data_IF_226368012059
#
_entry.id   IF_226368012059
#
_cell.length_a   1.000
_cell.length_b   1.000
_cell.length_c   1.000
_cell.angle_alpha   90.00
_cell.angle_beta   90.00
_cell.angle_gamma   90.00
#
_symmetry.space_group_name_H-M   'P 1'
#
loop_
_entity.id
_entity.type
_entity.pdbx_description
1 polymer ?
#
# COMPACT_ATOMS: atom_id res chain seq x y z
N UNK A 1 11.37 -1.64 19.31
CA UNK A 1 10.25 -2.46 19.79
C UNK A 1 9.48 -2.11 20.96
N UNK A 2 9.45 -0.54 20.90
CA UNK A 2 8.95 -0.15 21.94
C UNK A 2 7.34 0.59 21.50
N UNK A 3 7.01 0.71 20.29
CA UNK A 3 5.70 0.51 19.94
C UNK A 3 4.97 0.12 21.28
N UNK A 4 3.88 1.24 21.47
CA UNK A 4 2.84 0.36 22.23
C UNK A 4 1.66 -0.30 21.47
N UNK A 5 1.23 -1.60 22.26
CA UNK A 5 0.86 -2.20 21.61
C UNK A 5 -1.21 -1.90 21.04
N UNK A 6 -1.46 -0.53 21.61
CA UNK A 6 -2.71 0.58 21.43
C UNK A 6 -2.31 1.28 20.21
N UNK A 7 -0.78 1.78 19.92
CA UNK A 7 -0.95 2.34 18.80
C UNK A 7 -0.37 1.53 17.57
N UNK A 8 -0.01 -0.11 17.82
CA UNK A 8 0.16 -0.64 16.64
C UNK A 8 -1.21 -1.40 16.44
N UNK A 9 -2.49 -1.29 17.19
CA UNK A 9 -3.83 -2.37 17.04
C UNK A 9 -4.70 -0.82 16.25
N UNK A 10 -4.25 0.47 16.51
CA UNK A 10 -4.80 1.70 15.97
C UNK A 10 -4.01 2.12 14.90
N UNK A 11 -3.33 1.41 14.32
CA UNK A 11 -2.28 1.10 12.73
C UNK A 11 -3.43 0.06 12.23
N UNK A 12 -3.34 -1.36 12.59
CA UNK A 12 -3.94 -2.25 12.10
C UNK A 12 -5.08 -2.39 11.74
N UNK A 13 -5.99 -1.03 12.63
CA UNK A 13 -6.97 -1.08 11.99
C UNK A 13 -7.09 0.24 10.66
N UNK A 14 -6.80 1.28 11.18
CA UNK A 14 -6.66 2.15 9.90
C UNK A 14 -6.32 1.45 8.45
N UNK A 15 -5.22 0.67 8.71
CA UNK A 15 -4.01 -0.07 7.62
C UNK A 15 -5.29 -0.96 7.11
N UNK A 16 -5.97 -1.74 7.45
CA UNK A 16 -7.30 -2.53 7.08
C UNK A 16 -8.21 -1.88 6.61
N UNK A 17 -8.57 -0.45 6.93
CA UNK A 17 -9.77 -0.08 6.51
C UNK A 17 -9.09 0.51 5.09
N UNK A 18 -7.63 1.17 5.14
CA UNK A 18 -6.79 1.75 4.00
C UNK A 18 -7.53 1.04 2.50
N UNK A 19 -6.86 -0.52 3.05
CA UNK A 19 -6.61 -1.50 1.82
C UNK A 19 -8.25 -2.05 1.26
N UNK A 20 -9.17 -1.55 1.58
CA UNK A 20 -10.34 -1.95 1.28
C UNK A 20 -10.59 -1.20 0.43
N UNK A 21 -10.05 0.00 0.65
CA UNK A 21 -10.27 1.50 -0.11
C UNK A 21 -9.31 1.39 -1.95
N UNK A 22 -8.13 1.16 -1.47
CA UNK A 22 -6.86 0.94 -2.36
C UNK A 22 -7.42 -0.49 -3.27
N UNK A 23 -7.93 -1.35 -2.57
CA UNK A 23 -8.84 -2.61 -3.69
C UNK A 23 -9.33 -2.22 -4.68
N UNK A 24 -10.69 -1.17 -4.21
CA UNK A 24 -11.44 -0.24 -4.59
C UNK A 24 -10.81 0.11 -5.83
N UNK A 25 -9.66 0.92 -5.56
CA UNK A 25 -8.84 1.88 -6.80
C UNK A 25 -8.32 1.32 -7.69
N UNK A 26 -8.07 -0.18 -7.34
CA UNK A 26 -7.23 -1.08 -8.57
C UNK A 26 -8.43 -1.47 -9.50
N UNK A 27 -9.98 -1.90 -8.59
CA UNK A 27 -10.97 -2.42 -9.48
C UNK A 27 -11.60 -1.23 -10.61
N UNK A 28 -11.16 0.03 -9.97
CA UNK A 28 -11.64 1.44 -10.70
C UNK A 28 -10.59 1.32 -12.05
N UNK A 29 -9.31 0.98 -11.83
CA UNK A 29 -8.14 1.09 -13.16
C UNK A 29 -8.76 0.09 -13.78
N UNK A 30 -9.12 -1.07 -13.42
CA UNK A 30 -9.51 -2.20 -14.29
C UNK A 30 -10.33 -1.78 -15.67
N UNK A 31 -11.12 -1.04 -14.85
CA UNK A 31 -12.22 -0.47 -15.82
C UNK A 31 -11.77 0.37 -16.68
N UNK A 32 -10.44 1.37 -16.47
CA UNK A 32 -10.03 2.74 -17.59
C UNK A 32 -9.17 1.70 -18.98
N UNK A 33 -8.99 0.43 -18.98
CA UNK A 33 -7.85 -0.44 -19.88
C UNK A 33 -8.92 -1.52 -20.73
N UNK A 34 -8.74 -1.90 -21.49
CA UNK A 34 -9.05 -3.21 -22.30
C UNK A 34 -7.38 -3.92 -22.56
N UNK A 35 -6.52 -3.33 -22.56
CA UNK A 35 -5.26 -4.19 -22.65
C UNK A 35 -5.56 -5.77 -21.77
N UNK A 36 -5.30 -6.87 -22.32
CA UNK A 36 -5.89 -8.09 -21.64
C UNK A 36 -4.22 -8.17 -20.69
N UNK A 37 -2.89 -7.48 -20.98
CA UNK A 37 -1.50 -7.44 -20.25
C UNK A 37 -1.93 -6.71 -18.94
N UNK A 38 -2.58 -6.01 -19.33
CA UNK A 38 -2.50 -4.93 -17.93
C UNK A 38 -3.93 -4.80 -17.12
N UNK A 39 -5.13 -5.25 -17.54
CA UNK A 39 -5.91 -6.37 -16.54
C UNK A 39 -5.48 -7.54 -15.85
N UNK A 40 -4.64 -8.39 -16.34
CA UNK A 40 -4.09 -9.69 -16.01
C UNK A 40 -3.30 -9.05 -14.82
N UNK A 41 -2.32 -7.85 -15.37
CA UNK A 41 -1.72 -7.79 -14.09
C UNK A 41 -2.13 -6.82 -13.02
N UNK A 42 -3.54 -5.73 -13.04
CA UNK A 42 -4.07 -4.97 -11.72
C UNK A 42 -4.83 -6.43 -11.35
N UNK A 43 -5.72 -7.56 -11.70
CA UNK A 43 -6.26 -8.32 -10.83
C UNK A 43 -5.04 -9.23 -10.46
N UNK A 44 -3.99 -9.26 -11.21
CA UNK A 44 -2.98 -9.85 -9.87
C UNK A 44 -2.36 -9.18 -8.65
N UNK A 45 -2.67 -7.99 -8.65
CA UNK A 45 -2.03 -7.22 -7.63
C UNK A 45 -3.22 -7.22 -6.49
N UNK A 46 -4.67 -7.04 -7.22
CA UNK A 46 -5.91 -7.51 -6.70
C UNK A 46 -5.82 -8.35 -5.39
N UNK A 47 -5.23 -9.78 -5.97
CA UNK A 47 -5.57 -11.08 -5.56
C UNK A 47 -3.96 -10.86 -4.49
N UNK A 48 -3.20 -10.27 -4.74
CA UNK A 48 -2.09 -9.71 -3.89
C UNK A 48 -2.63 -9.33 -2.70
N UNK A 49 -3.39 -7.97 -3.03
CA UNK A 49 -3.82 -7.65 -1.64
C UNK A 49 -4.39 -7.79 -0.79
N UNK A 50 -5.18 -8.73 -1.40
CA UNK A 50 -6.50 -9.47 -0.82
C UNK A 50 -5.69 -10.80 0.03
N UNK A 51 -4.73 -11.39 -0.54
CA UNK A 51 -3.99 -12.51 0.27
C UNK A 51 -3.23 -12.32 1.18
N UNK A 52 -2.76 -10.98 0.93
CA UNK A 52 -1.81 -10.10 2.33
C UNK A 52 -2.47 -9.61 3.57
N UNK A 53 -3.89 -9.41 3.03
CA UNK A 53 -5.19 -9.24 4.25
C UNK A 53 -5.12 -10.28 4.87
N UNK A 54 -5.52 -11.06 4.11
CA UNK A 54 -5.70 -12.81 4.91
C UNK A 54 -4.75 -13.39 5.58
N UNK A 55 -3.65 -13.19 5.06
CA UNK A 55 -2.96 -13.85 6.13
C UNK A 55 -2.05 -13.14 6.69
N UNK A 56 -1.83 -11.82 6.49
CA UNK A 56 -0.68 -10.97 7.23
C UNK A 56 -2.01 -10.02 8.69
N UNK A 57 -3.02 -8.91 7.68
CA UNK A 57 -3.20 -8.27 8.77
C UNK A 57 -4.45 -8.76 9.57
N UNK A 58 -5.65 -9.87 9.10
CA UNK A 58 -6.44 -10.64 9.71
C UNK A 58 -6.29 -11.44 10.94
N UNK A 59 -4.77 -12.21 10.90
CA UNK A 59 -4.27 -12.81 11.90
C UNK A 59 -3.90 -12.11 12.94
N UNK A 60 -3.03 -10.82 11.95
CA UNK A 60 -2.23 -9.88 13.05
C UNK A 60 -3.10 -9.08 14.07
N UNK A 61 -4.33 -8.88 13.80
CA UNK A 61 -5.20 -8.16 14.26
C UNK A 61 -5.89 -9.33 15.23
N UNK A 62 -6.07 -10.03 14.81
CA UNK A 62 -6.55 -10.95 15.66
C UNK A 62 -5.79 -11.41 16.85
N UNK A 63 -4.32 -11.36 16.94
CA UNK A 63 -3.58 -11.74 17.64
C UNK A 63 -3.11 -10.74 18.99
N UNK A 64 -3.56 -9.81 18.34
CA UNK A 64 -3.48 -8.35 18.85
C UNK A 64 -4.75 -7.73 19.61
N UNK A 65 -5.75 -9.05 19.45
CA UNK A 65 -7.01 -9.17 20.37
C UNK A 65 -7.84 -7.91 19.92
N UNK A 66 -8.07 -7.60 18.19
CA UNK A 66 -8.28 -6.57 17.98
C UNK A 66 -9.81 -7.80 16.99
N UNK A 67 -11.35 -6.92 17.80
CA UNK A 67 -12.42 -7.50 17.08
C UNK A 67 -12.87 -7.49 16.34
N UNK A 68 -13.87 -7.63 15.30
CA UNK A 68 -14.62 -7.43 14.24
C UNK A 68 -15.58 -6.16 14.62
N UNK A 69 -15.76 -6.22 15.67
CA UNK A 69 -16.95 -5.08 16.09
C UNK A 69 -16.02 -3.59 16.49
N UNK A 70 -14.95 -3.48 16.85
CA UNK A 70 -13.78 -2.76 16.96
C UNK A 70 -13.64 -2.06 15.64
N UNK A 71 -13.25 -3.00 14.42
CA UNK A 71 -13.25 -2.48 13.05
C UNK A 71 -14.63 -1.50 12.51
N UNK A 72 -15.46 -2.33 12.21
CA UNK A 72 -16.80 -1.94 12.09
C UNK A 72 -17.45 -1.09 12.36
N UNK A 73 -17.26 -0.34 14.14
CA UNK A 73 -16.82 0.98 14.65
C UNK A 73 -16.61 2.00 14.36
N UNK A 74 -14.74 1.75 14.09
CA UNK A 74 -14.03 2.56 13.87
C UNK A 74 -13.93 3.45 12.50
N UNK A 75 -13.82 4.53 12.72
CA UNK A 75 -13.84 5.46 11.56
C UNK A 75 -12.27 5.75 10.70
N UNK A 76 -12.20 5.89 9.75
CA UNK A 76 -11.12 5.89 9.05
C UNK A 76 -10.22 7.46 9.80
N UNK A 77 -9.31 7.58 9.50
CA UNK A 77 -7.98 9.01 10.40
C UNK A 77 -8.39 9.71 9.35
N UNK A 78 -8.69 11.27 9.80
CA UNK A 78 -8.68 12.15 8.73
C UNK A 78 -7.60 12.35 7.48
N UNK A 79 -6.04 11.95 7.77
CA UNK A 79 -4.95 12.06 6.76
C UNK A 79 -5.02 10.63 6.14
N UNK A 80 -5.65 9.56 6.29
CA UNK A 80 -5.61 8.53 5.52
C UNK A 80 -6.58 8.47 4.76
N UNK A 81 -8.40 9.47 5.37
CA UNK A 81 -8.99 9.91 4.16
C UNK A 81 -9.09 10.60 3.21
N UNK A 82 -7.96 11.50 3.89
CA UNK A 82 -7.96 12.85 2.25
C UNK A 82 -6.77 11.97 1.37
N UNK A 83 -5.98 10.86 1.55
CA UNK A 83 -5.25 9.93 0.88
C UNK A 83 -6.08 9.44 0.18
N UNK A 84 -6.92 8.50 0.87
CA UNK A 84 -7.72 7.76 -0.30
C UNK A 84 -8.74 8.66 -0.98
N UNK A 85 -8.92 9.89 -0.64
CA UNK A 85 -10.07 10.81 -1.85
C UNK A 85 -9.28 11.31 -2.62
N UNK A 86 -7.58 11.80 -2.44
CA UNK A 86 -6.99 11.49 -3.78
C UNK A 86 -6.43 10.91 -4.32
N UNK A 87 -6.22 9.73 -4.13
CA UNK A 87 -5.72 8.61 -4.90
C UNK A 87 -7.00 7.71 -5.83
N UNK A 88 -8.45 7.85 -4.92
CA UNK A 88 -9.61 7.78 -5.62
C UNK A 88 -9.96 8.69 -6.95
N UNK A 89 -9.39 9.75 -7.08
CA UNK A 89 -9.67 11.03 -8.03
C UNK A 89 -8.83 10.75 -9.28
N UNK A 90 -7.13 10.25 -8.69
CA UNK A 90 -6.45 10.33 -9.87
C UNK A 90 -6.90 8.92 -11.28
N UNK A 91 -7.28 7.97 -11.16
CA UNK A 91 -7.37 8.05 -11.99
C UNK A 91 -8.76 8.01 -13.75
N UNK A 92 -9.67 8.58 -12.85
CA UNK A 92 -10.42 9.47 -13.45
C UNK A 92 -9.90 10.94 -14.45
N UNK A 93 -9.10 11.55 -13.25
CA UNK A 93 -8.58 12.94 -13.85
C UNK A 93 -6.91 12.73 -14.66
N UNK A 94 -6.51 11.86 -14.10
CA UNK A 94 -5.60 11.99 -14.65
C UNK A 94 -5.18 10.64 -15.97
N UNK A 95 -5.75 9.60 -15.25
CA UNK A 95 -5.32 8.69 -16.21
C UNK A 95 -4.76 6.95 -15.61
N UNK A 96 -4.90 5.79 -16.82
CA UNK A 96 -4.67 4.71 -15.87
C UNK A 96 -2.80 4.76 -15.48
N UNK A 97 -2.19 5.37 -16.23
CA UNK A 97 -0.53 5.87 -16.04
C UNK A 97 -0.32 6.27 -14.55
N UNK A 98 -1.57 7.36 -14.48
CA UNK A 98 -1.01 8.14 -12.73
C UNK A 98 -1.31 6.93 -11.83
N UNK A 99 -3.23 6.25 -11.99
CA UNK A 99 -3.39 5.71 -11.14
C UNK A 99 -2.53 4.76 -10.60
N UNK A 100 -2.00 3.62 -11.60
CA UNK A 100 -0.89 3.14 -11.27
C UNK A 100 0.19 3.41 -10.54
N UNK A 101 0.71 4.71 -10.97
CA UNK A 101 1.77 5.84 -10.01
C UNK A 101 1.10 5.84 -8.81
N UNK A 102 0.34 6.60 -8.92
CA UNK A 102 -0.47 6.83 -7.07
C UNK A 102 -0.53 5.52 -6.04
N UNK A 103 -0.86 4.24 -6.41
CA UNK A 103 -0.91 3.44 -5.77
C UNK A 103 0.24 2.17 -5.37
N UNK A 104 1.46 2.56 -6.48
CA UNK A 104 2.58 1.81 -7.10
C UNK A 104 3.61 2.48 -5.58
N UNK A 105 3.45 3.70 -5.10
CA UNK A 105 4.01 4.65 -3.63
C UNK A 105 3.87 3.91 -2.63
N UNK A 106 2.69 3.26 -1.99
CA UNK A 106 2.40 2.81 -1.05
C UNK A 106 3.32 1.28 -0.82
N UNK A 107 3.35 0.46 -2.15
CA UNK A 107 3.71 -0.65 -2.13
C UNK A 107 5.47 -1.14 -2.44
N UNK A 108 5.99 0.32 -2.57
CA UNK A 108 7.11 0.13 -2.99
C UNK A 108 7.81 1.24 -1.49
N UNK A 109 7.30 1.75 -0.97
CA UNK A 109 7.72 2.23 0.54
C UNK A 109 7.54 1.13 1.43
N UNK A 110 6.49 0.72 1.43
CA UNK A 110 6.63 -0.56 2.68
C UNK A 110 8.08 -1.50 2.62
N UNK A 111 7.68 -1.85 1.31
CA UNK A 111 8.80 -2.86 0.59
C UNK A 111 10.63 -2.39 1.15
N UNK A 112 10.26 -1.05 0.63
CA UNK A 112 12.03 -0.42 1.27
C UNK A 112 12.04 -0.15 2.49
N UNK A 113 10.98 -0.14 3.56
CA UNK A 113 11.02 0.29 5.04
C UNK A 113 11.41 -1.25 5.63
N UNK A 114 10.73 -1.85 5.16
CA UNK A 114 10.19 -2.94 5.66
C UNK A 114 12.36 -3.96 5.67
N UNK A 115 12.37 -3.82 4.31
CA UNK A 115 13.98 -4.45 4.28
C UNK A 115 15.39 -3.53 5.20
N UNK A 116 15.07 -2.00 4.89
CA UNK A 116 15.89 -1.31 5.87
C UNK A 116 16.13 -1.16 7.14
N UNK A 117 14.30 -1.54 7.65
CA UNK A 117 14.56 -1.83 9.09
C UNK A 117 15.21 -3.32 9.27
N UNK A 118 14.69 -4.20 8.60
CA UNK A 118 14.61 -5.70 8.81
C UNK A 118 16.98 -5.52 8.70
N UNK A 119 17.63 -5.23 7.97
CA UNK A 119 18.81 -4.60 7.73
C UNK A 119 19.55 -4.31 8.55
N UNK A 120 18.70 -3.10 9.34
CA UNK A 120 19.86 -2.23 10.33
C UNK A 120 19.01 -3.17 11.57
N UNK A 121 18.20 -3.76 12.18
CA UNK A 121 17.84 -3.93 13.23
C UNK A 121 17.75 -5.84 13.83
N UNK A 122 18.21 -6.49 12.84
CA UNK A 122 18.11 -7.55 12.76
C UNK A 122 18.21 -8.32 14.15
N UNK A 123 19.20 -7.76 14.83
CA UNK A 123 18.90 -8.92 16.32
C UNK A 123 18.06 -8.76 17.10
N UNK A 124 17.48 -7.10 17.08
CA UNK A 124 15.93 -6.99 17.96
C UNK A 124 15.12 -7.40 17.10
N UNK A 125 14.90 -7.39 15.72
CA UNK A 125 13.65 -8.59 15.13
C UNK A 125 13.65 -9.34 15.50
N UNK A 126 14.58 -10.07 15.37
CA UNK A 126 14.63 -11.80 16.06
C UNK A 126 13.66 -11.95 17.32
N UNK A 127 13.31 -11.24 18.26
CA UNK A 127 12.69 -11.30 19.51
C UNK A 127 11.48 -10.19 19.66
N UNK A 128 11.20 -9.31 17.82
CA UNK A 128 9.76 -8.35 18.45
C UNK A 128 8.66 -9.40 17.93
N UNK A 129 7.87 -8.36 18.87
CA UNK A 129 6.44 -8.94 19.17
C UNK A 129 5.89 -8.40 17.16
N UNK A 130 6.52 -7.61 16.38
CA UNK A 130 6.48 -7.04 15.09
C UNK A 130 7.19 -7.95 14.44
N UNK A 131 7.90 -8.70 14.04
CA UNK A 131 8.74 -9.33 13.51
C UNK A 131 8.18 -9.87 12.30
N UNK A 132 6.09 -10.32 12.36
CA UNK A 132 5.77 -11.24 11.16
C UNK A 132 5.40 -10.10 10.58
N UNK A 133 4.91 -8.88 10.80
CA UNK A 133 4.94 -7.34 10.30
C UNK A 133 5.95 -7.18 8.92
N UNK A 134 7.38 -7.31 9.47
CA UNK A 134 8.23 -6.70 8.44
C UNK A 134 8.66 -8.27 7.52
N UNK A 135 8.65 -9.09 8.12
CA UNK A 135 8.92 -10.64 7.27
C UNK A 135 7.75 -10.69 5.97
N UNK A 136 6.09 -10.02 6.63
CA UNK A 136 5.12 -9.74 5.35
C UNK A 136 6.38 -8.92 4.09
N UNK A 137 6.26 -7.80 4.52
CA UNK A 137 7.01 -6.35 3.71
C UNK A 137 8.24 -6.89 3.04
N UNK A 138 8.62 -7.67 3.50
CA UNK A 138 10.70 -8.11 2.89
C UNK A 138 10.31 -9.61 2.07
N UNK A 139 8.96 -10.26 2.17
CA UNK A 139 8.94 -11.81 1.47
C UNK A 139 8.85 -11.38 0.33
N UNK A 140 9.36 -12.49 -0.31
CA UNK A 140 10.04 -12.38 -1.79
C UNK A 140 8.85 -12.53 -2.71
N UNK A 141 7.52 -12.90 -2.42
CA UNK A 141 6.43 -12.62 -3.31
C UNK A 141 5.94 -11.42 -2.89
N UNK A 142 6.18 -10.49 -1.75
CA UNK A 142 5.49 -8.87 -1.97
C UNK A 142 7.14 -8.28 -2.96
N UNK A 143 8.05 -8.25 -2.80
CA UNK A 143 9.35 -7.69 -3.44
C UNK A 143 9.36 -7.97 -5.13
N UNK A 144 8.73 -9.70 -5.33
CA UNK A 144 8.65 -9.73 -6.55
C UNK A 144 7.56 -8.93 -7.50
N UNK A 145 6.52 -9.06 -6.66
CA UNK A 145 5.11 -7.99 -7.17
C UNK A 145 5.30 -6.43 -7.47
N UNK A 146 6.23 -5.85 -6.31
CA UNK A 146 6.55 -4.41 -6.40
C UNK A 146 7.43 -4.36 -7.79
N UNK A 147 8.20 -4.86 -7.82
CA UNK A 147 9.21 -5.06 -9.27
C UNK A 147 8.49 -5.15 -10.39
N UNK A 148 7.45 -6.36 -10.32
CA UNK A 148 6.31 -6.24 -11.58
C UNK A 148 5.34 -5.08 -11.93
N UNK A 149 5.41 -4.33 -10.29
CA UNK A 149 4.38 -3.40 -10.73
C UNK A 149 5.35 -1.62 -11.24
N UNK A 150 6.82 -1.74 -10.78
CA UNK A 150 7.67 -0.97 -11.19
C UNK A 150 7.41 -0.97 -13.13
N UNK A 151 7.82 -2.59 -13.40
CA UNK A 151 7.88 -2.86 -14.76
C UNK A 151 7.02 -2.61 -15.71
N UNK A 152 5.81 -2.62 -15.17
CA UNK A 152 4.27 -2.18 -15.82
C UNK A 152 4.36 -0.87 -15.83
N UNK A 153 5.10 0.00 -14.87
CA UNK A 153 4.63 1.73 -15.22
C UNK A 153 5.85 2.11 -15.70
N UNK A 154 6.67 1.65 -15.80
CA UNK A 154 8.33 2.20 -16.39
C UNK A 154 7.62 1.75 -18.29
N UNK A 155 7.32 0.41 -18.34
CA UNK A 155 6.35 0.32 -20.06
C UNK A 155 5.38 1.19 -20.21
N UNK A 156 4.73 1.25 -20.02
CA UNK A 156 3.70 2.48 -19.86
C UNK A 156 3.87 3.87 -19.92
N UNK A 157 4.95 4.34 -19.25
CA UNK A 157 5.52 5.44 -19.34
C UNK A 157 6.55 5.36 -20.57
N UNK A 158 6.81 4.54 -21.39
CA UNK A 158 7.36 4.64 -22.63
C UNK A 158 7.11 5.56 -23.67
N UNK A 159 8.09 6.47 -24.30
CA UNK A 159 7.62 7.64 -24.98
C UNK A 159 6.52 8.80 -24.21
N UNK A 160 6.46 9.04 -23.04
CA UNK A 160 5.83 10.17 -22.57
C UNK A 160 6.63 11.25 -22.46
N UNK A 161 6.01 12.64 -22.93
CA UNK A 161 6.84 13.87 -22.59
C UNK A 161 6.82 14.30 -21.19
N UNK A 162 8.35 15.04 -21.16
CA UNK A 162 8.73 15.59 -19.72
C UNK A 162 7.68 16.13 -18.38
N UNK A 163 6.87 16.97 -19.53
CA UNK A 163 5.94 17.56 -18.39
C UNK A 163 4.58 16.30 -17.96
N UNK A 164 4.27 14.81 -18.44
CA UNK A 164 3.61 13.82 -18.14
C UNK A 164 4.62 13.19 -17.16
N UNK A 165 5.85 12.85 -17.43
CA UNK A 165 6.62 12.19 -16.80
C UNK A 165 6.93 13.11 -15.34
N UNK A 166 7.27 14.55 -15.47
CA UNK A 166 7.39 14.67 -14.17
C UNK A 166 5.76 15.33 -13.48
N UNK A 167 4.93 14.99 -13.73
CA UNK A 167 3.44 14.89 -13.28
C UNK A 167 3.41 13.54 -12.77
N UNK A 168 3.75 12.45 -12.87
CA UNK A 168 3.72 10.76 -12.43
C UNK A 168 4.85 11.20 -11.10
N UNK A 169 6.16 12.13 -11.13
CA UNK A 169 6.66 12.25 -10.11
C UNK A 169 5.79 13.00 -9.09
N UNK A 170 5.32 14.00 -9.47
CA UNK A 170 4.53 14.80 -8.00
C UNK A 170 3.59 13.61 -7.39
N UNK A 171 2.78 12.85 -8.49
CA UNK A 171 1.70 12.45 -7.24
C UNK A 171 2.38 11.00 -6.70
N UNK A 172 3.38 10.22 -7.40
CA UNK A 172 4.41 9.87 -6.39
C UNK A 172 4.91 10.20 -5.07
N UNK A 173 5.38 12.01 -5.06
CA UNK A 173 6.07 12.30 -3.91
C UNK A 173 4.53 12.84 -2.94
N UNK A 174 3.56 13.66 -3.45
CA UNK A 174 2.55 13.73 -3.06
C UNK A 174 2.04 12.47 -2.05
N UNK A 175 1.86 11.04 -2.60
CA UNK A 175 1.19 9.64 -2.16
C UNK A 175 2.58 9.70 -0.77
N UNK A 176 3.79 10.14 -1.20
CA UNK A 176 4.63 9.84 -0.05
C UNK A 176 4.24 10.68 1.22
N UNK A 177 4.23 11.58 1.00
CA UNK A 177 3.95 12.98 2.03
C UNK A 177 2.86 12.54 2.56
N UNK A 178 1.78 11.66 2.02
CA UNK A 178 0.50 11.04 3.01
C UNK A 178 0.77 10.00 3.76
N UNK A 179 1.68 9.16 3.43
CA UNK A 179 2.03 7.89 4.24
C UNK A 179 3.01 8.42 5.30
N UNK A 180 4.00 10.01 5.33
CA UNK A 180 4.75 10.29 6.27
C UNK A 180 3.61 11.00 7.14
N UNK A 181 2.72 11.99 6.97
CA UNK A 181 1.66 12.29 7.77
C UNK A 181 0.66 11.37 8.59
N UNK A 182 0.39 10.32 7.64
CA UNK A 182 0.04 9.29 8.33
C UNK A 182 0.84 8.87 9.62
N UNK A 183 1.96 8.11 9.10
CA UNK A 183 2.82 7.98 10.15
C UNK A 183 3.17 8.97 11.22
N UNK A 184 3.30 9.95 11.21
CA UNK A 184 3.26 11.02 12.28
C UNK A 184 2.06 11.34 12.77
N UNK A 185 0.53 10.73 12.11
CA UNK A 185 -0.39 10.37 13.53
C UNK A 185 -0.61 9.36 14.41
N UNK A 186 -0.08 8.19 13.77
CA UNK A 186 0.02 7.31 14.78
C UNK A 186 1.02 6.73 15.97
#
# INVERSE_FOLDING_TARGET
>A
GDLSHERFCSYMIQDYLYLLDYTGILEQLLKCTEDPKLCSFIDRIIEEVGYETDRVHIPAMKKAGITEKEVQNSCMDTVLAEYVRYMRSIPTERGLLAGLTALLQCSWVYAYIGRSVTEQYTEELACSPYRDWFDAYTSDSYVSSNQMWIDTVDRESTGIDDETAESMCRIFITCAEYENRFWDRL
#
